data_IF_837927434098
#
_entry.id   IF_837927434098
#
_cell.length_a   1.000
_cell.length_b   1.000
_cell.length_c   1.000
_cell.angle_alpha   90.00
_cell.angle_beta   90.00
_cell.angle_gamma   90.00
#
_symmetry.space_group_name_H-M   'P 1'
#
loop_
_entity.id
_entity.type
_entity.pdbx_description
1 polymer ?
#
# COMPACT_ATOMS: atom_id res chain seq x y z
N UNK A 1 6.50 24.78 -12.95
CA UNK A 1 5.58 24.32 -11.84
C UNK A 1 6.28 23.83 -10.87
N UNK A 2 5.58 24.10 -9.58
CA UNK A 2 6.35 23.89 -8.56
C UNK A 2 5.90 22.60 -7.92
N UNK A 3 6.64 21.70 -7.59
CA UNK A 3 5.86 20.16 -7.28
C UNK A 3 6.78 20.16 -6.16
N UNK A 4 5.96 19.64 -4.56
CA UNK A 4 6.41 19.47 -3.39
C UNK A 4 6.21 18.21 -2.75
N UNK A 5 7.44 17.49 -2.61
CA UNK A 5 7.30 16.26 -2.25
C UNK A 5 7.23 16.58 -0.16
N UNK A 6 6.10 16.33 0.04
CA UNK A 6 5.62 16.72 1.59
C UNK A 6 5.87 16.07 2.64
N UNK A 7 6.32 14.50 2.59
CA UNK A 7 6.87 13.94 3.52
C UNK A 7 8.05 13.02 3.02
N UNK A 8 8.45 12.40 3.53
CA UNK A 8 9.84 11.47 3.14
C UNK A 8 8.93 10.22 2.62
N UNK A 9 9.24 9.61 1.17
CA UNK A 9 9.02 8.18 0.22
C UNK A 9 9.78 7.63 1.28
N UNK A 10 10.61 7.38 1.37
CA UNK A 10 11.69 6.14 2.44
C UNK A 10 12.46 5.81 1.00
N UNK A 11 13.19 6.59 0.79
CA UNK A 11 14.29 6.59 -0.56
C UNK A 11 15.28 7.43 -0.18
N UNK A 12 16.21 7.05 -0.98
CA UNK A 12 17.96 7.71 -0.15
C UNK A 12 17.46 8.99 -1.44
N UNK A 13 18.52 9.96 -0.72
CA UNK A 13 18.65 10.81 -2.00
C UNK A 13 19.40 10.99 -2.89
N UNK A 14 19.73 10.07 -3.57
CA UNK A 14 20.54 9.73 -4.79
C UNK A 14 19.53 9.40 -5.24
N UNK A 15 18.26 7.86 -5.26
CA UNK A 15 16.95 7.67 -5.77
C UNK A 15 16.21 9.38 -6.30
N UNK A 16 16.19 9.86 -5.53
CA UNK A 16 14.96 10.82 -5.10
C UNK A 16 16.18 11.86 -6.34
N UNK A 17 16.90 12.03 -6.12
CA UNK A 17 18.04 12.63 -7.58
C UNK A 17 17.58 12.32 -8.78
N UNK A 18 17.99 11.06 -8.95
CA UNK A 18 17.25 10.48 -10.23
C UNK A 18 16.02 10.42 -10.15
N UNK A 19 15.52 9.77 -9.72
CA UNK A 19 14.01 10.16 -10.22
C UNK A 19 13.21 11.43 -10.76
N UNK A 20 14.27 12.74 -10.18
CA UNK A 20 13.39 14.33 -10.19
C UNK A 20 13.93 14.58 -11.23
N UNK A 21 15.65 14.23 -12.11
CA UNK A 21 16.26 14.94 -12.62
C UNK A 21 15.77 15.21 -13.90
N UNK A 22 15.09 14.21 -14.61
CA UNK A 22 14.14 14.57 -16.27
C UNK A 22 13.09 15.76 -15.59
N UNK A 23 12.23 15.78 -14.84
CA UNK A 23 11.36 16.65 -14.32
C UNK A 23 11.97 18.04 -14.21
N UNK A 24 13.52 18.03 -13.47
CA UNK A 24 14.25 19.02 -13.23
C UNK A 24 14.82 19.88 -14.31
N UNK A 25 15.07 18.84 -15.25
CA UNK A 25 16.10 19.08 -16.70
C UNK A 25 14.63 20.28 -17.83
N UNK A 26 13.06 19.70 -17.46
CA UNK A 26 12.01 20.72 -17.98
C UNK A 26 12.15 22.03 -17.06
N UNK A 27 12.58 22.41 -16.32
CA UNK A 27 12.21 23.80 -15.84
C UNK A 27 11.69 23.48 -14.68
N UNK A 28 10.85 22.46 -14.20
CA UNK A 28 10.08 21.91 -13.03
C UNK A 28 10.86 22.70 -11.25
N UNK A 29 10.24 23.31 -10.45
CA UNK A 29 11.04 23.32 -8.97
C UNK A 29 10.56 22.36 -8.75
N UNK A 30 11.27 21.71 -7.61
CA UNK A 30 11.22 20.18 -6.58
C UNK A 30 11.74 20.89 -5.46
N UNK A 31 10.43 20.45 -4.62
CA UNK A 31 11.33 21.04 -3.03
C UNK A 31 10.70 19.63 -2.35
N UNK A 32 11.83 18.93 -1.65
CA UNK A 32 11.25 17.99 -1.29
C UNK A 32 11.64 18.07 0.43
N UNK A 33 10.44 17.70 1.22
CA UNK A 33 10.52 17.25 3.11
C UNK A 33 11.35 16.39 3.34
N UNK A 34 12.31 15.92 4.38
CA UNK A 34 12.75 14.93 4.83
C UNK A 34 12.04 14.76 6.08
N UNK A 35 10.95 15.25 6.63
CA UNK A 35 10.20 14.96 7.74
C UNK A 35 8.83 15.01 7.64
N UNK A 36 7.83 14.34 8.85
CA UNK A 36 6.77 14.38 8.40
C UNK A 36 6.32 15.50 9.61
N UNK A 37 5.26 15.72 8.99
CA UNK A 37 4.49 17.52 9.79
C UNK A 37 3.18 16.73 9.92
N UNK A 38 2.80 17.17 11.48
CA UNK A 38 1.90 16.29 12.27
C UNK A 38 0.56 17.41 12.59
N UNK A 39 1.00 18.89 12.62
CA UNK A 39 0.60 20.25 12.46
C UNK A 39 0.00 20.25 11.23
N UNK A 40 -1.41 20.33 11.52
CA UNK A 40 -2.04 20.89 9.87
C UNK A 40 -1.89 22.15 9.25
N UNK A 41 -1.69 22.81 9.87
CA UNK A 41 -1.69 24.46 9.16
C UNK A 41 -0.26 24.29 9.11
N UNK A 42 1.09 23.73 9.66
CA UNK A 42 2.07 23.97 9.11
C UNK A 42 2.38 22.72 8.06
N UNK A 43 1.59 21.84 7.73
CA UNK A 43 1.61 20.74 6.69
C UNK A 43 1.07 21.92 5.28
N UNK A 44 0.03 22.82 5.72
CA UNK A 44 -0.54 23.24 4.74
C UNK A 44 0.42 24.44 4.20
N UNK A 45 1.42 25.02 5.33
CA UNK A 45 2.23 25.77 4.76
C UNK A 45 3.59 25.16 3.28
N UNK A 46 3.62 24.01 4.06
CA UNK A 46 4.64 23.45 2.66
C UNK A 46 3.87 23.48 1.31
N UNK A 47 2.28 23.06 1.16
CA UNK A 47 2.05 22.78 0.57
C UNK A 47 1.31 24.00 -0.54
N UNK A 48 1.47 24.94 0.17
CA UNK A 48 0.60 26.51 -0.20
C UNK A 48 0.65 26.56 -1.50
N UNK A 49 1.99 26.83 -2.17
CA UNK A 49 2.14 27.30 -3.55
C UNK A 49 2.22 26.42 -4.36
N UNK A 50 1.94 24.97 -4.38
CA UNK A 50 2.40 23.83 -4.75
C UNK A 50 1.50 23.59 -6.23
N UNK A 51 1.85 23.64 -7.53
CA UNK A 51 1.41 23.33 -8.95
C UNK A 51 0.83 21.58 -8.40
N UNK A 52 1.81 20.84 -7.91
CA UNK A 52 1.93 19.00 -7.56
C UNK A 52 2.34 19.23 -6.24
N UNK A 53 1.37 18.02 -5.46
CA UNK A 53 2.18 17.51 -4.31
C UNK A 53 1.91 16.12 -4.46
N UNK A 54 3.73 15.46 -3.80
CA UNK A 54 3.74 14.01 -3.93
C UNK A 54 3.31 13.70 -2.25
N UNK A 55 2.79 12.77 -2.06
CA UNK A 55 2.77 12.60 -0.73
C UNK A 55 2.70 11.29 -0.19
N UNK A 56 3.02 10.54 0.66
CA UNK A 56 2.81 8.88 0.79
C UNK A 56 1.59 8.43 1.56
N UNK A 57 1.65 8.61 3.17
CA UNK A 57 0.56 8.28 4.15
C UNK A 57 0.09 9.60 4.70
N UNK A 58 0.73 10.47 4.75
CA UNK A 58 0.40 11.08 5.62
C UNK A 58 -1.50 11.85 5.61
N UNK A 59 -2.21 12.24 6.48
CA UNK A 59 -3.54 12.49 6.29
C UNK A 59 -3.11 14.20 5.67
N UNK A 60 -4.11 14.44 4.65
CA UNK A 60 -4.19 15.40 3.40
C UNK A 60 -5.64 16.09 3.30
N UNK A 61 -6.24 16.40 4.51
CA UNK A 61 -7.61 16.56 4.37
C UNK A 61 -8.07 18.24 3.98
N UNK A 62 -9.48 18.06 3.98
CA UNK A 62 -10.08 19.03 3.02
C UNK A 62 -9.57 20.55 3.58
N UNK A 63 -9.32 20.62 5.19
CA UNK A 63 -8.64 22.10 6.00
C UNK A 63 -7.42 22.10 5.38
N UNK A 64 -6.18 21.74 4.89
CA UNK A 64 -5.09 21.42 3.91
C UNK A 64 -5.60 22.19 2.91
N UNK A 65 -5.75 21.14 1.87
CA UNK A 65 -5.65 21.60 0.63
C UNK A 65 -6.54 22.77 0.28
N UNK A 66 -8.01 23.01 0.69
CA UNK A 66 -8.15 24.41 0.57
C UNK A 66 -7.39 25.35 0.83
N UNK A 67 -6.50 25.57 1.65
CA UNK A 67 -4.86 26.45 1.44
C UNK A 67 -4.17 25.89 0.12
N UNK A 68 -4.09 24.98 -0.13
CA UNK A 68 -3.25 24.68 -1.48
C UNK A 68 -4.20 25.42 -2.92
N UNK A 69 -3.71 27.08 -3.20
CA UNK A 69 -4.62 27.60 -3.71
C UNK A 69 -4.47 27.46 -5.26
N UNK A 70 -3.00 26.67 -5.79
CA UNK A 70 -2.49 26.91 -6.88
C UNK A 70 -2.65 24.61 -7.47
N UNK A 71 -2.82 24.54 -6.48
CA UNK A 71 -3.23 22.78 -6.29
C UNK A 71 -4.02 22.17 -7.75
N UNK A 72 -3.07 21.06 -8.58
CA UNK A 72 -3.80 20.90 -9.92
C UNK A 72 -3.98 19.36 -9.27
N UNK A 73 -2.65 19.01 -8.99
CA UNK A 73 -2.62 17.07 -8.87
C UNK A 73 -2.07 16.85 -7.59
N UNK A 74 -2.55 16.02 -7.02
CA UNK A 74 -2.25 14.88 -5.92
C UNK A 74 -1.40 13.78 -6.47
N UNK A 75 -0.25 13.20 -6.34
CA UNK A 75 0.07 12.08 -6.79
C UNK A 75 0.65 11.71 -5.73
N UNK A 76 -0.45 10.52 -5.12
CA UNK A 76 -0.19 9.86 -3.74
C UNK A 76 0.79 8.62 -4.35
N UNK A 77 1.73 8.19 -3.32
CA UNK A 77 3.18 7.32 -3.47
C UNK A 77 2.52 5.88 -2.73
N UNK A 78 1.31 5.61 -2.63
CA UNK A 78 0.85 4.55 -2.67
C UNK A 78 -0.37 3.85 -2.79
N UNK A 79 -1.39 3.04 -2.76
CA UNK A 79 -2.24 2.30 -3.38
C UNK A 79 -3.09 3.11 -2.79
N UNK A 80 -3.58 3.18 -1.55
CA UNK A 80 -4.34 3.82 -0.89
C UNK A 80 -5.18 5.06 -0.80
N UNK A 81 -5.76 5.77 -0.91
CA UNK A 81 -5.95 7.52 -0.84
C UNK A 81 -6.78 7.42 0.16
N UNK A 82 -7.08 6.85 0.98
CA UNK A 82 -8.39 7.09 2.31
C UNK A 82 -7.77 8.32 3.28
N UNK A 83 -6.24 8.51 3.28
CA UNK A 83 -6.02 9.66 4.16
C UNK A 83 -6.26 10.98 3.27
N UNK A 84 -6.52 10.93 1.84
CA UNK A 84 -6.95 12.05 1.33
C UNK A 84 -8.51 12.45 1.68
N UNK A 85 -9.27 13.79 1.25
CA UNK A 85 -10.01 14.30 1.00
C UNK A 85 -10.27 14.31 -0.84
N UNK A 86 -10.82 12.72 -1.38
CA UNK A 86 -10.76 12.92 -2.98
C UNK A 86 -11.83 13.37 -3.01
N UNK A 87 -13.30 13.53 -2.63
CA UNK A 87 -14.57 13.96 -2.90
C UNK A 87 -14.14 15.68 -2.62
N UNK A 88 -13.52 16.15 -1.98
CA UNK A 88 -13.35 18.15 -2.06
C UNK A 88 -12.05 18.12 -3.15
N UNK A 89 -11.31 17.27 -3.73
CA UNK A 89 -10.52 17.28 -4.58
C UNK A 89 -11.19 17.41 -5.85
N UNK A 90 -12.22 16.71 -6.33
CA UNK A 90 -12.75 16.45 -7.33
C UNK A 90 -14.03 18.05 -7.41
N UNK A 91 -14.70 18.20 -6.27
CA UNK A 91 -15.02 19.73 -6.58
C UNK A 91 -14.45 20.60 -6.78
N UNK A 92 -13.12 20.87 -6.31
CA UNK A 92 -11.98 21.73 -6.88
C UNK A 92 -10.89 21.18 -7.86
N UNK A 93 -11.91 20.50 -8.66
CA UNK A 93 -10.88 19.96 -10.06
C UNK A 93 -9.20 19.89 -10.12
N UNK A 94 -9.42 19.20 -8.92
CA UNK A 94 -8.01 18.81 -8.27
C UNK A 94 -7.61 17.05 -8.73
N UNK A 95 -6.69 16.76 -9.67
CA UNK A 95 -6.60 15.39 -10.10
C UNK A 95 -5.66 14.46 -8.72
N UNK A 96 -6.18 13.56 -8.04
CA UNK A 96 -5.88 12.51 -7.46
C UNK A 96 -5.61 11.57 -8.36
N UNK A 97 -4.01 11.06 -8.26
CA UNK A 97 -3.41 9.87 -8.82
C UNK A 97 -3.43 8.53 -7.43
N UNK A 98 -2.96 7.67 -7.80
CA UNK A 98 -2.41 6.75 -7.00
C UNK A 98 -1.21 5.58 -7.66
N UNK A 99 -0.32 4.96 -6.94
CA UNK A 99 0.61 3.70 -7.27
C UNK A 99 0.15 2.59 -7.02
N UNK A 100 -1.67 2.50 -7.81
CA UNK A 100 -2.12 0.95 -7.17
C UNK A 100 -1.01 0.25 -8.04
N UNK A 101 -0.80 -1.07 -7.95
CA UNK A 101 -0.09 -2.30 -8.53
C UNK A 101 1.05 -2.61 -7.82
N UNK A 102 2.27 -1.38 -7.27
CA UNK A 102 3.61 -1.24 -7.27
C UNK A 102 3.61 -2.29 -6.03
N UNK A 103 2.71 -2.92 -5.11
CA UNK A 103 2.99 -3.59 -4.19
C UNK A 103 2.42 -5.16 -3.76
N UNK A 104 1.42 -5.49 -5.02
CA UNK A 104 0.49 -6.41 -5.19
C UNK A 104 1.10 -7.76 -5.28
N UNK A 105 2.63 -7.76 -5.35
CA UNK A 105 3.24 -9.05 -5.12
C UNK A 105 4.05 -9.26 -3.94
N UNK A 106 4.18 -7.72 -3.68
CA UNK A 106 4.79 -8.24 -1.99
C UNK A 106 3.51 -8.08 -1.08
N UNK A 107 2.38 -7.51 -0.91
CA UNK A 107 1.39 -7.83 -0.22
C UNK A 107 1.22 -9.29 0.09
N UNK A 108 0.70 -9.77 -1.12
CA UNK A 108 0.19 -11.25 -1.56
C UNK A 108 1.30 -12.36 -0.91
N UNK A 109 2.93 -12.13 -1.06
CA UNK A 109 3.74 -12.63 -0.73
C UNK A 109 3.90 -12.41 1.03
N UNK A 110 3.35 -11.55 1.69
CA UNK A 110 4.06 -11.30 2.71
C UNK A 110 2.44 -11.88 3.62
N UNK A 111 1.38 -12.16 2.99
CA UNK A 111 0.11 -12.59 3.50
C UNK A 111 0.64 -14.49 4.00
N UNK A 112 1.26 -14.84 2.55
CA UNK A 112 1.56 -15.97 2.90
C UNK A 112 2.67 -16.31 3.97
N UNK A 113 3.90 -15.49 3.91
CA UNK A 113 5.00 -14.95 5.16
C UNK A 113 4.48 -15.30 6.66
N UNK A 114 3.50 -14.45 6.35
CA UNK A 114 2.32 -14.37 8.09
C UNK A 114 1.53 -15.34 8.26
N UNK A 115 1.08 -16.18 7.30
CA UNK A 115 0.08 -17.60 7.50
C UNK A 115 1.41 -18.30 7.79
N UNK A 116 2.25 -18.34 7.03
CA UNK A 116 3.28 -19.91 7.81
C UNK A 116 3.43 -19.74 8.79
N UNK A 117 3.91 -17.98 8.99
CA UNK A 117 4.45 -18.13 10.25
C UNK A 117 3.39 -18.31 11.32
N UNK A 118 2.49 -17.54 11.35
CA UNK A 118 1.11 -18.68 12.53
C UNK A 118 1.31 -20.00 12.50
N UNK A 119 1.61 -20.58 11.50
CA UNK A 119 0.79 -22.07 11.10
C UNK A 119 2.32 -23.11 11.29
N UNK A 120 2.95 -22.64 11.76
CA UNK A 120 4.51 -22.95 12.08
C UNK A 120 5.10 -22.55 13.20
N UNK A 121 4.35 -21.59 14.02
CA UNK A 121 5.06 -21.20 14.95
C UNK A 121 6.10 -20.46 15.25
N UNK A 122 6.56 -20.11 13.74
CA UNK A 122 7.99 -19.06 13.69
C UNK A 122 8.52 -18.89 14.69
N UNK A 123 8.06 -17.42 15.34
CA UNK A 123 8.14 -16.78 16.60
C UNK A 123 8.30 -17.58 17.92
N UNK A 124 7.41 -18.17 18.09
CA UNK A 124 7.50 -18.97 18.92
C UNK A 124 8.97 -20.26 19.32
N UNK A 125 8.92 -20.58 17.98
CA UNK A 125 9.86 -21.71 17.95
C UNK A 125 11.69 -20.81 17.57
N UNK A 126 11.76 -19.55 17.23
CA UNK A 126 12.84 -18.66 17.30
C UNK A 126 13.09 -18.65 18.70
N UNK A 127 12.13 -18.49 19.79
CA UNK A 127 12.12 -17.47 21.09
C UNK A 127 13.01 -18.48 21.85
N UNK A 128 12.26 -20.04 21.55
CA UNK A 128 12.59 -21.06 22.23
C UNK A 128 14.27 -21.22 21.72
N UNK A 129 14.71 -20.80 20.69
CA UNK A 129 16.00 -21.78 20.46
C UNK A 129 16.78 -21.06 21.01
N UNK A 130 16.64 -19.60 21.12
CA UNK A 130 17.41 -18.35 21.28
C UNK A 130 18.04 -18.88 22.75
N UNK A 131 17.10 -19.73 23.49
CA UNK A 131 16.88 -19.90 24.89
C UNK A 131 17.47 -21.89 24.97
N UNK A 132 18.13 -22.14 24.07
CA UNK A 132 18.43 -23.38 24.05
C UNK A 132 17.57 -24.62 24.42
N UNK A 133 16.01 -24.49 24.07
CA UNK A 133 15.10 -24.71 24.38
C UNK A 133 15.02 -25.88 23.33
N UNK A 134 14.07 -26.54 22.89
CA UNK A 134 13.60 -27.63 21.96
C UNK A 134 11.75 -27.12 21.38
N UNK A 135 11.35 -27.73 20.05
CA UNK A 135 9.96 -27.63 19.74
C UNK A 135 9.27 -27.97 20.22
N UNK A 136 9.44 -28.87 21.98
CA UNK A 136 8.12 -29.57 22.40
C UNK A 136 7.33 -28.59 22.94
N UNK A 137 5.69 -28.99 22.73
CA UNK A 137 4.58 -28.42 22.47
C UNK A 137 4.04 -27.18 21.71
N UNK A 138 4.70 -26.97 20.54
CA UNK A 138 5.03 -26.26 19.09
C UNK A 138 4.66 -26.61 18.00
N UNK A 139 4.03 -27.72 17.63
CA UNK A 139 3.82 -28.33 16.77
C UNK A 139 3.02 -27.62 15.98
N UNK A 140 3.30 -27.55 14.53
CA UNK A 140 2.48 -26.27 13.77
C UNK A 140 1.89 -27.46 12.79
N UNK A 141 1.12 -26.26 12.02
CA UNK A 141 0.43 -27.16 10.77
C UNK A 141 0.78 -27.06 9.13
N UNK A 142 0.37 -27.13 8.25
CA UNK A 142 0.50 -26.92 7.01
C UNK A 142 -0.34 -26.54 5.99
N UNK A 143 -0.52 -25.57 5.15
CA UNK A 143 -1.32 -25.00 4.51
C UNK A 143 -1.99 -26.24 3.21
N UNK A 144 -1.34 -27.22 2.91
CA UNK A 144 -2.10 -28.44 1.82
C UNK A 144 -3.21 -28.72 2.66
N UNK A 145 -3.87 -28.99 2.02
CA UNK A 145 -5.48 -29.30 1.78
C UNK A 145 -6.63 -28.29 2.64
N UNK A 146 -5.78 -27.25 3.11
CA UNK A 146 -7.08 -26.08 4.07
C UNK A 146 -7.53 -25.71 2.80
N UNK A 147 -8.64 -24.99 3.46
CA UNK A 147 -9.70 -23.67 3.32
C UNK A 147 -8.83 -22.67 3.65
N UNK A 148 -8.96 -22.10 2.27
CA UNK A 148 -8.46 -20.64 3.07
C UNK A 148 -9.31 -19.40 2.10
N UNK A 149 -9.84 -18.67 2.96
CA UNK A 149 -10.76 -17.83 2.76
C UNK A 149 -9.95 -16.30 2.24
N UNK A 150 -10.30 -15.93 1.22
CA UNK A 150 -10.06 -14.48 0.87
C UNK A 150 -11.05 -13.59 0.40
N UNK A 151 -11.36 -12.40 1.12
CA UNK A 151 -12.23 -11.56 1.49
C UNK A 151 -11.60 -10.06 0.67
N UNK A 152 -12.14 -10.05 -0.75
CA UNK A 152 -11.89 -9.02 -1.71
C UNK A 152 -10.87 -9.67 -3.12
N UNK A 153 -11.39 -10.03 -4.48
CA UNK A 153 -10.51 -10.70 -5.31
C UNK A 153 -9.60 -8.98 -6.41
N UNK A 154 -9.79 -8.16 -5.29
CA UNK A 154 -8.98 -7.10 -6.35
C UNK A 154 -7.10 -7.50 -6.78
N UNK A 155 -6.45 -6.70 -6.93
CA UNK A 155 -5.29 -7.17 -7.52
C UNK A 155 -4.60 -8.08 -6.69
N UNK A 156 -4.80 -7.80 -5.31
CA UNK A 156 -3.93 -8.65 -4.30
C UNK A 156 -4.87 -9.81 -4.20
N UNK A 157 -5.74 -9.71 -3.68
CA UNK A 157 -6.87 -10.87 -3.29
C UNK A 157 -6.75 -11.92 -4.29
N UNK A 158 -6.40 -11.57 -5.68
CA UNK A 158 -6.60 -12.34 -6.94
C UNK A 158 -5.24 -13.42 -7.17
N UNK A 159 -4.50 -12.62 -6.56
CA UNK A 159 -3.05 -12.96 -6.43
C UNK A 159 -2.35 -13.80 -4.96
N UNK A 160 -3.25 -13.76 -3.92
CA UNK A 160 -3.51 -14.30 -2.62
C UNK A 160 -3.98 -15.65 -3.23
N UNK A 161 -5.41 -15.74 -3.83
CA UNK A 161 -5.81 -16.78 -4.30
C UNK A 161 -5.13 -17.79 -5.03
N UNK A 162 -4.64 -17.29 -5.97
CA UNK A 162 -3.45 -18.22 -6.90
C UNK A 162 -2.79 -19.03 -6.19
N UNK A 163 -2.03 -18.05 -5.35
CA UNK A 163 -0.74 -18.82 -4.32
C UNK A 163 -1.49 -19.97 -3.75
N UNK A 164 -2.45 -19.69 -3.03
CA UNK A 164 -3.20 -20.68 -1.99
C UNK A 164 -3.42 -21.85 -2.53
N UNK A 165 -4.32 -21.52 -4.07
CA UNK A 165 -4.59 -22.99 -4.79
C UNK A 165 -3.10 -23.57 -5.43
N UNK A 166 -1.63 -23.06 -5.31
CA UNK A 166 -0.57 -23.84 -5.29
C UNK A 166 -0.30 -24.09 -4.62
N UNK A 167 -0.41 -23.64 -2.75
CA UNK A 167 0.25 -24.56 -1.99
C UNK A 167 -1.27 -25.58 -1.93
N UNK A 168 -1.92 -25.78 -2.72
CA UNK A 168 -2.71 -27.09 -2.72
C UNK A 168 -3.97 -27.08 -1.57
N UNK A 169 -4.78 -25.67 -1.47
CA UNK A 169 -5.67 -25.26 -0.90
C UNK A 169 -6.71 -25.51 -1.45
N UNK A 170 -7.83 -25.33 -0.88
CA UNK A 170 -9.21 -25.47 -1.22
C UNK A 170 -9.61 -23.29 -1.04
N UNK A 171 -9.52 -22.76 -2.37
CA UNK A 171 -9.83 -21.19 -1.95
C UNK A 171 -11.26 -21.14 -2.06
N UNK A 172 -11.63 -20.15 -1.00
CA UNK A 172 -13.05 -19.29 -1.23
C UNK A 172 -12.95 -18.37 -0.96
N UNK A 173 -13.74 -17.61 -1.54
CA UNK A 173 -13.39 -16.35 -1.80
C UNK A 173 -15.01 -15.29 -1.88
N UNK A 174 -14.99 -14.05 -0.85
CA UNK A 174 -15.91 -13.08 -0.61
C UNK A 174 -15.49 -11.45 -1.15
N UNK A 175 -16.63 -11.78 -2.18
CA UNK A 175 -16.30 -10.27 -2.91
C UNK A 175 -17.52 -9.22 -3.46
N UNK A 176 -17.52 -7.91 -3.49
CA UNK A 176 -18.47 -7.59 -4.18
C UNK A 176 -19.06 -7.59 -5.22
N UNK A 177 -18.00 -7.87 -6.51
CA UNK A 177 -17.77 -8.29 -7.60
C UNK A 177 -17.08 -9.88 -8.09
N UNK A 178 -18.02 -10.61 -8.18
CA UNK A 178 -17.50 -11.95 -8.78
C UNK A 178 -17.01 -11.60 -10.31
N UNK A 179 -15.77 -12.34 -10.45
CA UNK A 179 -15.06 -12.45 -11.25
C UNK A 179 -14.87 -14.19 -12.37
N UNK A 180 -15.45 -14.11 -13.45
CA UNK A 180 -15.43 -15.33 -13.95
C UNK A 180 -14.22 -15.74 -14.35
N UNK A 181 -12.90 -15.48 -14.68
CA UNK A 181 -11.87 -15.94 -14.59
C UNK A 181 -11.12 -17.10 -13.33
N UNK A 182 -11.52 -16.28 -12.14
CA UNK A 182 -11.40 -16.99 -10.86
C UNK A 182 -12.60 -18.06 -10.30
N UNK A 183 -13.83 -17.93 -11.04
CA UNK A 183 -14.54 -18.89 -11.02
C UNK A 183 -14.22 -20.46 -11.32
N UNK A 184 -13.50 -19.96 -13.17
CA UNK A 184 -13.04 -20.89 -14.10
C UNK A 184 -11.87 -21.57 -13.43
N UNK A 185 -10.86 -20.78 -12.94
CA UNK A 185 -9.66 -21.23 -12.05
C UNK A 185 -10.15 -21.98 -11.06
N UNK A 186 -11.42 -22.81 -10.28
CA UNK A 186 -12.01 -23.17 -9.25
C UNK A 186 -11.86 -22.56 -8.08
N UNK A 187 -12.08 -21.25 -7.95
CA UNK A 187 -12.22 -20.91 -6.46
C UNK A 187 -13.91 -20.32 -6.80
N UNK A 188 -14.31 -20.97 -5.20
CA UNK A 188 -15.77 -20.78 -4.94
C UNK A 188 -16.06 -19.57 -4.53
N UNK A 189 -17.16 -18.70 -4.77
CA UNK A 189 -17.28 -17.10 -4.32
C UNK A 189 -18.45 -17.92 -3.73
N UNK A 190 -18.20 -17.29 -1.55
CA UNK A 190 -19.32 -17.34 -1.09
C UNK A 190 -20.31 -16.13 -1.02
N UNK A 191 -21.36 -16.46 -0.39
CA UNK A 191 -22.52 -15.26 -0.22
C UNK A 191 -22.44 -14.33 1.00
#
# INVERSE_FOLDING_TARGET
>A
MKIVIIEPLGITPEKLAEATAAVKARGHEIVAYDTKEEDQDKLAERGKDADIIIIANQPFRKNVIEKCKNLKLLSVAFTGVDHIDVDFCKEKGICVCNAAGYSTNAVAELAFGLAISVLRNIPACDAVCRKEGTKAGLVGGELFGKTFGVVGTGAIGSKVAKIAQAFGCKVVAYSRTVKPEMQGAGIEYLS
#
